data_IF_779528025901
#
_entry.id   IF_779528025901
#
_cell.length_a   1.000
_cell.length_b   1.000
_cell.length_c   1.000
_cell.angle_alpha   90.00
_cell.angle_beta   90.00
_cell.angle_gamma   90.00
#
_symmetry.space_group_name_H-M   'P 1'
#
loop_
_entity.id
_entity.type
_entity.pdbx_description
1 polymer ?
#
# COMPACT_ATOMS: atom_id res chain seq x y z
N UNK A 1 18.79 -2.89 -14.57
CA UNK A 1 19.62 -1.73 -13.62
C UNK A 1 19.26 -2.25 -12.15
N UNK A 2 19.91 -2.32 -11.27
CA UNK A 2 19.33 -2.16 -10.11
C UNK A 2 18.63 -0.98 -9.88
N UNK A 3 17.59 -1.04 -8.71
CA UNK A 3 16.47 0.01 -8.77
C UNK A 3 17.27 0.53 -7.50
N UNK A 4 17.67 1.98 -8.02
CA UNK A 4 18.26 2.41 -6.63
C UNK A 4 17.58 2.47 -5.21
N UNK A 5 18.27 1.21 -4.05
CA UNK A 5 18.11 0.61 -2.93
C UNK A 5 18.17 1.63 -2.02
N UNK A 6 17.83 3.40 -2.16
CA UNK A 6 18.26 4.13 -1.14
C UNK A 6 16.98 4.02 -0.14
N UNK A 7 17.64 4.21 0.97
CA UNK A 7 16.71 4.47 2.61
C UNK A 7 15.86 5.94 2.17
N UNK A 8 15.17 6.23 3.30
CA UNK A 8 14.69 7.88 3.44
C UNK A 8 14.11 8.25 2.19
N UNK A 9 13.17 7.50 1.33
CA UNK A 9 12.70 8.27 0.34
C UNK A 9 11.06 8.40 0.38
N UNK A 10 10.93 9.49 -0.32
CA UNK A 10 9.23 9.36 -0.62
C UNK A 10 8.87 9.05 -1.61
N UNK A 11 7.80 8.43 -1.95
CA UNK A 11 7.57 7.50 -2.81
C UNK A 11 5.95 7.49 -3.44
N UNK A 12 6.05 7.31 -4.72
CA UNK A 12 4.34 7.40 -5.69
C UNK A 12 4.06 5.89 -5.83
N UNK A 13 2.93 5.31 -5.16
CA UNK A 13 2.67 4.20 -6.53
C UNK A 13 1.35 4.60 -7.34
N UNK A 14 2.05 4.17 -8.36
CA UNK A 14 0.73 4.63 -9.28
C UNK A 14 0.09 3.44 -9.69
N UNK A 15 -1.53 4.08 -10.45
CA UNK A 15 -2.55 2.70 -10.60
C UNK A 15 -2.55 3.13 -12.00
N UNK A 16 -2.83 2.41 -13.13
CA UNK A 16 -2.97 2.62 -14.71
C UNK A 16 -4.52 3.05 -14.65
N UNK A 17 -5.14 2.87 -13.58
CA UNK A 17 -6.60 3.74 -13.48
C UNK A 17 -6.30 5.51 -13.16
N UNK A 18 -4.83 5.99 -13.25
CA UNK A 18 -4.65 7.26 -12.90
C UNK A 18 -4.38 7.81 -12.11
N UNK A 19 -4.85 6.49 -10.75
CA UNK A 19 -4.84 7.05 -9.13
C UNK A 19 -3.67 6.69 -9.07
N UNK A 20 -2.86 7.85 -7.60
CA UNK A 20 -1.75 7.83 -6.83
C UNK A 20 -1.86 7.56 -5.62
N UNK A 21 -1.06 6.94 -4.91
CA UNK A 21 -0.98 7.00 -3.63
C UNK A 21 0.66 7.75 -3.44
N UNK A 22 0.69 8.08 -2.29
CA UNK A 22 2.11 9.03 -2.01
C UNK A 22 2.08 8.75 -0.64
N UNK A 23 3.60 8.49 -0.42
CA UNK A 23 3.98 7.86 0.97
C UNK A 23 5.76 8.04 1.21
N UNK A 24 5.81 7.80 3.02
CA UNK A 24 7.20 8.23 3.01
C UNK A 24 7.73 6.48 3.50
N UNK A 25 8.82 6.44 3.40
CA UNK A 25 9.61 5.58 4.52
C UNK A 25 11.10 5.66 4.99
N UNK A 26 11.55 5.33 6.07
CA UNK A 26 13.00 5.57 5.85
C UNK A 26 13.36 4.01 5.45
N UNK A 27 12.80 3.01 5.14
CA UNK A 27 13.40 1.77 4.69
C UNK A 27 13.86 2.01 3.00
N UNK A 28 13.93 1.16 1.82
CA UNK A 28 13.49 1.09 0.11
C UNK A 28 12.27 1.04 0.14
N UNK A 29 11.95 1.44 -1.23
CA UNK A 29 10.86 1.37 -1.86
C UNK A 29 10.35 0.23 -2.20
N UNK A 30 11.55 -0.86 -2.62
CA UNK A 30 11.05 -2.55 -2.42
C UNK A 30 10.66 -3.02 -1.23
N UNK A 31 10.81 -2.70 -0.11
CA UNK A 31 10.67 -3.22 1.46
C UNK A 31 9.36 -2.94 1.35
N UNK A 32 8.76 -1.82 1.19
CA UNK A 32 7.39 -0.83 1.44
C UNK A 32 6.52 -1.27 0.48
N UNK A 33 6.91 -1.48 -0.39
CA UNK A 33 5.77 -1.62 -1.64
C UNK A 33 5.61 -3.51 -1.37
N UNK A 34 6.90 -3.88 -0.99
CA UNK A 34 6.26 -5.41 -0.48
C UNK A 34 5.27 -5.82 0.79
N UNK A 35 5.50 -4.89 1.77
CA UNK A 35 4.14 -4.76 2.73
C UNK A 35 3.30 -4.23 2.27
N UNK A 36 3.10 -3.17 1.34
CA UNK A 36 1.74 -2.75 0.24
C UNK A 36 0.78 -4.07 0.14
N UNK A 37 2.03 -4.75 -0.97
CA UNK A 37 1.60 -6.22 -1.34
C UNK A 37 1.08 -7.26 -0.28
N UNK A 38 1.60 -7.11 0.69
CA UNK A 38 1.45 -8.31 1.99
C UNK A 38 0.08 -7.98 2.13
N UNK A 39 0.08 -6.79 2.17
CA UNK A 39 -2.07 -6.58 2.62
C UNK A 39 -2.75 -6.63 2.11
N UNK A 40 -2.15 -6.57 0.44
CA UNK A 40 -3.24 -7.16 -0.69
C UNK A 40 -3.61 -8.50 -0.75
N UNK A 41 -2.57 -9.08 -0.53
CA UNK A 41 -2.10 -10.34 -0.78
C UNK A 41 -3.11 -10.97 0.88
N UNK A 42 -2.82 -10.45 1.63
CA UNK A 42 -4.18 -10.90 3.05
C UNK A 42 -5.56 -10.75 2.83
N UNK A 43 -5.54 -9.66 1.89
CA UNK A 43 -7.37 -8.93 1.30
C UNK A 43 -7.81 -10.57 0.26
N UNK A 44 -6.89 -10.64 -0.33
CA UNK A 44 -7.32 -11.51 -2.03
C UNK A 44 -7.31 -12.81 -1.23
N UNK A 45 -6.47 -13.10 -0.56
CA UNK A 45 -6.87 -14.83 0.36
C UNK A 45 -7.94 -14.63 0.96
N UNK A 46 -8.64 -13.52 1.70
CA UNK A 46 -9.63 -13.52 2.41
C UNK A 46 -11.10 -13.52 1.76
N UNK A 47 -10.44 -12.68 0.04
CA UNK A 47 -11.73 -13.03 -1.07
C UNK A 47 -12.02 -14.46 -1.50
N UNK A 48 -10.94 -15.07 -1.94
CA UNK A 48 -11.48 -16.75 -2.27
C UNK A 48 -11.67 -16.91 -1.31
N UNK A 49 -11.36 -17.02 0.63
CA UNK A 49 -12.03 -17.98 1.21
C UNK A 49 -13.56 -17.52 1.20
N UNK A 50 -13.95 -16.43 1.01
CA UNK A 50 -15.43 -16.15 1.27
C UNK A 50 -15.83 -16.77 -0.29
N UNK A 51 -15.46 -16.66 -1.21
CA UNK A 51 -15.87 -17.52 -2.58
C UNK A 51 -15.85 -18.61 -2.36
N UNK A 52 -15.12 -19.49 -1.36
CA UNK A 52 -15.09 -20.89 -1.38
C UNK A 52 -13.75 -21.58 -2.31
N UNK A 53 -13.25 -19.93 -2.94
CA UNK A 53 -12.10 -20.74 -3.37
C UNK A 53 -10.39 -20.74 -2.96
N UNK A 54 -10.08 -20.55 -1.59
CA UNK A 54 -9.64 -20.70 -1.06
C UNK A 54 -9.32 -22.06 -1.06
N UNK A 55 -7.80 -22.17 -1.58
CA UNK A 55 -7.45 -23.80 -0.96
C UNK A 55 -7.01 -23.84 0.47
N UNK A 56 -7.48 -25.32 0.67
CA UNK A 56 -7.00 -25.95 2.09
C UNK A 56 -5.60 -25.86 2.02
N UNK A 57 -5.25 -24.51 3.44
CA UNK A 57 -4.09 -24.19 3.65
C UNK A 57 -3.57 -25.82 4.74
N UNK A 58 -2.45 -26.32 4.84
CA UNK A 58 -1.96 -27.10 6.01
C UNK A 58 -1.48 -26.14 7.14
N UNK A 59 -2.12 -26.51 8.15
CA UNK A 59 -1.87 -24.98 8.81
C UNK A 59 -3.06 -24.32 9.74
N UNK A 60 -2.81 -23.72 10.89
CA UNK A 60 -3.99 -23.27 11.76
C UNK A 60 -5.00 -22.27 10.83
N UNK A 61 -6.16 -22.21 10.62
CA UNK A 61 -7.54 -21.63 10.30
C UNK A 61 -6.82 -20.39 10.57
N UNK A 62 -7.17 -19.50 9.87
CA UNK A 62 -8.10 -17.92 10.59
C UNK A 62 -8.77 -17.63 11.36
N UNK A 63 -8.31 -17.07 12.50
CA UNK A 63 -9.44 -16.58 13.18
C UNK A 63 -10.55 -15.85 12.81
N UNK A 64 -10.50 -15.03 12.41
CA UNK A 64 -11.37 -13.73 11.70
C UNK A 64 -11.88 -14.56 10.37
N UNK A 65 -13.57 -14.28 10.50
CA UNK A 65 -14.36 -14.59 9.47
C UNK A 65 -13.49 -13.48 7.85
N UNK A 66 -13.81 -14.48 6.92
CA UNK A 66 -13.70 -13.83 5.39
C UNK A 66 -13.72 -12.74 5.45
N UNK A 67 -14.77 -11.53 5.95
CA UNK A 67 -15.45 -10.51 5.63
C UNK A 67 -14.34 -10.10 6.48
N UNK A 68 -14.30 -10.30 8.06
CA UNK A 68 -13.51 -9.37 8.79
C UNK A 68 -12.47 -9.31 8.51
N UNK A 69 -11.91 -10.22 7.93
CA UNK A 69 -10.20 -9.89 7.40
C UNK A 69 -10.14 -9.04 6.19
N UNK A 70 -10.97 -9.20 5.63
CA UNK A 70 -11.21 -8.32 4.10
C UNK A 70 -11.34 -6.67 4.75
N UNK A 71 -12.03 -6.48 5.73
CA UNK A 71 -12.27 -5.23 6.26
C UNK A 71 -11.07 -4.72 6.98
N UNK A 72 -9.84 -5.47 7.33
CA UNK A 72 -8.92 -5.28 8.82
C UNK A 72 -8.15 -5.34 7.37
N UNK A 73 -8.05 -5.82 6.33
CA UNK A 73 -6.94 -5.52 5.33
C UNK A 73 -7.52 -4.17 4.16
N UNK A 74 -8.22 -3.75 4.13
CA UNK A 74 -8.94 -2.53 3.69
C UNK A 74 -8.65 -1.41 4.80
N UNK A 75 -8.94 -1.60 6.38
CA UNK A 75 -8.41 -0.73 7.15
C UNK A 75 -7.46 -0.44 7.17
N UNK A 76 -6.16 -1.16 6.95
CA UNK A 76 -5.08 -1.51 7.22
C UNK A 76 -4.35 -0.37 5.95
N UNK A 77 -4.80 -0.17 4.62
CA UNK A 77 -4.44 0.29 3.37
C UNK A 77 -5.12 0.95 2.47
N UNK A 78 -5.10 2.10 2.35
CA UNK A 78 -5.55 2.94 1.15
C UNK A 78 -5.41 2.45 0.12
N UNK A 79 -4.15 1.42 -0.11
CA UNK A 79 -3.79 0.81 -1.92
C UNK A 79 -4.61 -0.62 -1.42
N UNK A 80 -5.18 -1.49 -0.80
CA UNK A 80 -5.69 -2.04 -0.74
C UNK A 80 -7.13 -1.70 -0.80
N UNK A 81 -7.88 -0.30 -0.19
CA UNK A 81 -9.04 0.17 -0.18
C UNK A 81 -9.42 0.30 -1.73
N UNK A 82 -8.15 1.07 -2.43
CA UNK A 82 -8.44 1.09 -3.78
C UNK A 82 -8.13 -0.16 -4.92
N UNK A 83 -7.27 -1.01 -4.81
CA UNK A 83 -7.48 -2.05 -5.33
C UNK A 83 -8.61 -2.83 -5.13
N UNK A 84 -9.57 -3.09 -4.14
CA UNK A 84 -10.19 -3.64 -4.04
C UNK A 84 -11.76 -3.50 -4.75
N UNK A 85 -11.57 -2.28 -5.52
CA UNK A 85 -12.63 -1.71 -6.10
C UNK A 85 -12.02 -1.18 -7.69
N UNK A 86 -10.94 -1.64 -8.25
CA UNK A 86 -9.45 -1.62 -9.38
C UNK A 86 -8.96 -2.63 -9.69
N UNK A 87 -8.93 -3.20 -10.64
CA UNK A 87 -8.02 -4.04 -11.52
C UNK A 87 -6.83 -3.68 -11.78
N UNK A 88 -6.79 -2.33 -11.64
CA UNK A 88 -5.52 -1.70 -12.13
C UNK A 88 -4.03 -2.28 -11.80
N UNK A 89 -3.06 -2.27 -12.71
CA UNK A 89 -1.87 -2.25 -12.04
C UNK A 89 -1.14 -1.16 -11.60
N UNK A 90 -0.17 -1.43 -9.69
CA UNK A 90 0.71 -1.14 -9.33
C UNK A 90 1.76 -0.30 -9.84
N UNK A 91 2.66 0.34 -9.83
CA UNK A 91 3.82 0.99 -10.43
C UNK A 91 4.33 2.02 -9.21
N UNK A 92 5.26 1.17 -8.26
CA UNK A 92 6.07 2.09 -7.59
C UNK A 92 7.42 3.09 -7.69
N UNK A 93 7.38 4.17 -7.69
CA UNK A 93 8.20 5.05 -8.28
C UNK A 93 8.99 5.86 -6.89
N UNK A 94 10.04 5.63 -7.07
CA UNK A 94 10.36 7.59 -6.06
C UNK A 94 10.08 8.77 -6.83
N UNK A 95 9.70 9.51 -5.79
CA UNK A 95 10.12 10.91 -6.11
C UNK A 95 10.77 12.11 -5.32
N UNK A 96 11.11 11.63 -4.13
CA UNK A 96 12.32 12.09 -3.69
C UNK A 96 13.09 11.30 -3.15
N UNK A 97 13.99 11.67 -2.19
CA UNK A 97 15.33 11.16 -1.30
C UNK A 97 15.28 11.90 0.04
N UNK A 98 15.08 11.92 0.96
CA UNK A 98 15.09 12.73 1.86
C UNK A 98 15.41 11.82 3.15
N UNK A 99 16.23 11.76 3.76
CA UNK A 99 16.86 10.54 4.77
C UNK A 99 16.27 11.56 6.29
N UNK A 100 16.56 12.84 6.49
CA UNK A 100 15.76 12.95 7.78
C UNK A 100 14.33 12.97 7.68
N UNK A 101 13.69 12.12 8.73
CA UNK A 101 12.64 11.37 9.11
C UNK A 101 11.44 12.73 9.12
N UNK A 102 11.76 13.81 9.91
CA UNK A 102 11.08 15.20 9.72
C UNK A 102 11.02 15.77 8.85
N UNK A 103 11.96 16.28 7.88
CA UNK A 103 11.87 16.93 6.80
C UNK A 103 11.14 16.13 5.71
N UNK A 104 11.32 14.60 5.70
CA UNK A 104 10.79 13.58 4.83
C UNK A 104 9.12 13.78 4.99
N UNK A 105 9.09 13.76 6.41
CA UNK A 105 6.95 13.83 6.88
C UNK A 105 6.66 15.19 6.47
N UNK A 106 7.11 16.27 6.45
CA UNK A 106 6.69 17.44 6.07
C UNK A 106 6.66 17.90 4.48
N UNK A 107 8.00 16.95 3.59
CA UNK A 107 7.54 16.98 2.23
C UNK A 107 6.33 16.26 1.83
N UNK A 108 5.92 14.68 2.59
CA UNK A 108 5.18 13.68 1.98
C UNK A 108 3.94 15.02 2.27
N UNK A 109 3.61 15.32 3.30
CA UNK A 109 2.36 16.03 3.69
C UNK A 109 2.18 17.42 2.87
N UNK A 110 3.02 17.52 2.19
CA UNK A 110 2.93 18.54 0.79
C UNK A 110 2.99 18.29 -0.69
N UNK A 111 3.39 16.78 -0.73
CA UNK A 111 3.36 15.92 -1.39
C UNK A 111 1.81 15.82 -1.80
N UNK A 112 1.42 15.45 -0.84
CA UNK A 112 -0.49 14.61 -0.67
C UNK A 112 -1.36 15.99 -0.74
N UNK A 113 -0.93 17.22 -0.27
CA UNK A 113 -2.01 18.63 -0.17
C UNK A 113 -2.25 18.93 -1.72
N UNK A 114 -0.47 18.80 -2.75
CA UNK A 114 -0.89 19.46 -3.82
C UNK A 114 -0.82 18.46 -4.81
N UNK A 115 -0.91 17.39 -4.58
CA UNK A 115 -1.67 16.32 -5.77
C UNK A 115 -2.94 15.37 -5.47
N UNK A 116 -3.89 15.05 -6.50
CA UNK A 116 -4.96 14.35 -6.32
C UNK A 116 -4.81 13.34 -6.13
N UNK A 117 -5.00 12.25 -5.00
CA UNK A 117 -4.08 11.48 -4.01
C UNK A 117 -5.47 10.58 -3.90
N UNK A 118 -5.22 9.16 -3.62
CA UNK A 118 -5.69 8.18 -2.80
C UNK A 118 -5.74 7.92 -0.90
N UNK A 119 -4.87 9.16 -0.93
CA UNK A 119 -4.41 8.72 0.50
C UNK A 119 -5.93 9.53 1.04
N UNK A 120 -5.75 8.99 2.49
CA UNK A 120 -6.87 9.14 3.32
C UNK A 120 -6.76 10.34 4.35
N UNK A 121 -5.39 10.66 5.00
CA UNK A 121 -5.11 11.76 5.73
C UNK A 121 -5.23 12.91 5.29
N UNK A 122 -4.95 13.14 3.91
CA UNK A 122 -5.23 14.06 2.98
C UNK A 122 -3.85 15.17 3.40
N UNK A 123 -2.61 14.66 3.74
CA UNK A 123 -1.59 15.53 4.32
C UNK A 123 -1.37 16.23 5.58
N UNK A 124 -2.43 15.52 6.55
CA UNK A 124 -2.86 16.15 7.86
C UNK A 124 -2.23 15.32 8.71
N UNK A 125 -0.63 15.45 9.10
CA UNK A 125 -0.36 14.43 10.09
C UNK A 125 -0.58 15.61 11.43
#
# INVERSE_FOLDING_TARGET
MAPNEKPGVIYEILCTCSASYIGETGNSLSHRYEQHLNCLNRYKNALDDQRGLGIKRRGRPRKLQPNEAMDEAIKASAIVEHASRCDGQLYPNVIANEPDFRLRKIKEALYIRHNVVINRDKGTE
#
